data_IF_442206984784
#
_entry.id   IF_442206984784
#
_cell.length_a   1.000
_cell.length_b   1.000
_cell.length_c   1.000
_cell.angle_alpha   90.00
_cell.angle_beta   90.00
_cell.angle_gamma   90.00
#
_symmetry.space_group_name_H-M   'P 1'
#
loop_
_entity.id
_entity.type
_entity.pdbx_description
1 polymer ?
#
# COMPACT_ATOMS: atom_id res chain seq x y z
N UNK A 1 8.05 13.03 -7.36
CA UNK A 1 7.97 13.27 -5.47
C UNK A 1 7.94 11.70 -4.93
N UNK A 2 9.05 11.36 -4.37
CA UNK A 2 9.75 10.31 -4.08
C UNK A 2 8.45 9.91 -3.18
N UNK A 3 7.97 8.76 -3.00
CA UNK A 3 6.87 8.62 -1.88
C UNK A 3 7.94 7.20 -0.57
N UNK A 4 7.49 7.82 0.42
CA UNK A 4 8.05 6.66 1.25
C UNK A 4 6.99 5.62 1.76
N UNK A 5 7.22 4.05 1.85
CA UNK A 5 6.57 3.04 2.53
C UNK A 5 7.24 2.92 3.88
N UNK A 6 6.73 2.60 4.32
CA UNK A 6 6.81 2.28 6.00
C UNK A 6 6.42 1.03 6.71
N UNK A 7 7.01 -0.21 6.79
CA UNK A 7 6.70 -1.05 7.35
C UNK A 7 7.00 -1.63 8.88
N UNK A 8 6.32 -1.70 9.70
CA UNK A 8 6.50 -1.26 11.18
C UNK A 8 6.32 -2.87 11.74
N UNK A 9 7.21 -3.63 12.59
CA UNK A 9 7.47 -4.51 13.30
C UNK A 9 7.80 -4.25 14.96
N UNK A 10 7.00 -3.82 15.82
CA UNK A 10 7.48 -3.79 17.39
C UNK A 10 8.69 -2.38 17.66
N UNK A 11 9.66 -3.10 17.05
CA UNK A 11 10.80 -2.14 17.66
C UNK A 11 11.54 -1.82 16.10
N UNK A 12 11.09 -2.51 14.87
CA UNK A 12 11.69 -2.29 14.10
C UNK A 12 10.98 -1.40 12.55
N UNK A 13 11.19 -0.43 11.92
CA UNK A 13 11.02 0.32 10.86
C UNK A 13 11.76 0.11 9.73
N UNK A 14 11.05 -1.15 8.57
CA UNK A 14 11.76 -1.09 7.38
C UNK A 14 10.87 0.91 6.58
N UNK A 15 11.72 1.45 6.17
CA UNK A 15 11.19 2.67 5.77
C UNK A 15 12.49 2.52 3.78
N UNK A 16 11.46 2.35 3.01
CA UNK A 16 11.56 2.72 1.19
C UNK A 16 10.91 3.34 0.87
N UNK A 17 12.27 4.08 0.04
CA UNK A 17 11.50 5.07 -0.75
C UNK A 17 11.53 4.84 -2.26
N UNK A 18 10.25 5.20 -2.57
CA UNK A 18 10.43 4.94 -4.05
C UNK A 18 9.91 6.07 -5.12
N UNK A 19 10.41 6.45 -6.29
CA UNK A 19 9.98 6.89 -7.17
C UNK A 19 8.61 6.51 -7.82
N UNK A 20 7.74 7.10 -7.97
CA UNK A 20 6.06 6.36 -8.65
C UNK A 20 5.90 7.42 -9.56
N UNK A 21 4.69 7.10 -10.42
CA UNK A 21 4.11 7.73 -11.41
C UNK A 21 2.59 6.93 -11.66
N UNK A 22 2.04 7.09 -12.03
CA UNK A 22 0.48 6.96 -12.11
C UNK A 22 0.26 7.05 -13.64
N UNK A 23 -0.02 5.68 -14.54
CA UNK A 23 -0.41 5.38 -15.30
C UNK A 23 -1.95 5.01 -15.50
N UNK A 24 -2.56 6.12 -16.65
CA UNK A 24 -4.06 5.96 -16.91
C UNK A 24 -4.90 5.96 -15.68
N UNK A 25 -4.32 6.60 -14.68
CA UNK A 25 -5.07 6.73 -13.50
C UNK A 25 -5.16 5.30 -12.71
N UNK A 26 -4.71 3.99 -12.75
CA UNK A 26 -4.67 2.99 -12.23
C UNK A 26 -3.64 2.18 -11.85
N UNK A 27 -2.95 2.62 -12.85
CA UNK A 27 -1.63 1.80 -12.67
C UNK A 27 -0.22 2.76 -12.29
N UNK A 28 0.17 1.96 -11.27
CA UNK A 28 1.46 2.38 -10.36
C UNK A 28 2.33 1.91 -10.70
N UNK A 29 3.74 2.97 -11.50
CA UNK A 29 4.91 2.35 -11.95
C UNK A 29 5.77 2.94 -10.64
N UNK A 30 6.66 1.88 -10.03
CA UNK A 30 7.12 2.45 -9.05
C UNK A 30 8.83 2.22 -9.26
N UNK A 31 9.73 2.22 -8.76
CA UNK A 31 11.50 1.75 -8.46
C UNK A 31 11.50 2.11 -7.86
N UNK A 32 12.35 1.04 -6.92
CA UNK A 32 12.95 1.25 -4.76
C UNK A 32 14.21 1.91 -5.51
N UNK A 33 14.28 3.44 -4.65
CA UNK A 33 15.69 3.74 -4.82
C UNK A 33 16.37 3.69 -3.90
N UNK A 34 15.80 3.77 -2.18
CA UNK A 34 16.46 3.50 -1.30
C UNK A 34 15.80 2.94 -0.37
N UNK A 35 16.49 2.23 1.34
CA UNK A 35 15.57 1.34 1.87
C UNK A 35 16.71 1.62 2.97
N UNK A 36 15.98 1.56 4.46
CA UNK A 36 16.69 1.76 5.54
C UNK A 36 15.93 1.13 7.02
N UNK A 37 16.55 0.24 7.64
CA UNK A 37 15.88 -0.36 8.89
C UNK A 37 16.52 0.78 10.08
N UNK A 38 15.17 1.24 10.36
CA UNK A 38 15.14 2.06 12.01
C UNK A 38 14.87 1.40 13.12
N UNK A 39 15.58 1.11 14.10
CA UNK A 39 15.22 0.67 14.95
C UNK A 39 15.69 1.49 16.21
N UNK A 40 14.74 0.98 17.10
CA UNK A 40 14.24 2.60 18.40
C UNK A 40 15.07 2.38 19.54
N UNK A 41 16.29 1.64 19.33
CA UNK A 41 16.98 1.33 20.46
C UNK A 41 19.06 2.07 19.80
N UNK A 42 18.94 2.10 18.88
CA UNK A 42 19.75 2.72 18.24
C UNK A 42 19.68 4.03 17.57
N UNK A 43 21.08 4.97 17.58
CA UNK A 43 20.28 6.53 16.80
C UNK A 43 20.85 6.49 16.03
N UNK A 44 21.53 5.79 15.08
CA UNK A 44 21.67 5.67 13.11
C UNK A 44 20.53 4.80 12.43
N UNK A 45 20.00 4.89 11.64
CA UNK A 45 19.66 4.03 10.88
C UNK A 45 20.94 2.63 9.85
N UNK A 46 20.08 1.70 10.00
CA UNK A 46 21.14 0.65 9.30
C UNK A 46 20.49 0.72 7.60
N UNK A 47 21.35 1.26 6.94
CA UNK A 47 21.20 1.27 4.85
C UNK A 47 20.58 -0.30 4.61
N UNK A 48 19.85 -0.75 4.05
CA UNK A 48 18.96 -1.86 3.75
C UNK A 48 20.39 -2.71 2.44
N UNK A 49 20.81 -4.12 2.77
CA UNK A 49 22.01 -4.27 2.60
C UNK A 49 22.38 -4.31 1.29
N UNK A 50 21.59 -4.40 0.27
CA UNK A 50 21.29 -4.49 -1.40
C UNK A 50 21.03 -2.99 -1.90
N UNK A 51 22.25 -1.98 -2.35
CA UNK A 51 21.96 -1.23 -3.08
C UNK A 51 20.86 -1.67 -4.45
N UNK A 52 19.82 -0.81 -4.32
CA UNK A 52 18.75 -1.00 -5.31
C UNK A 52 19.22 -1.04 -6.86
N UNK A 53 20.30 0.65 -6.90
CA UNK A 53 21.00 0.66 -8.41
C UNK A 53 21.41 -0.55 -8.60
N UNK A 54 21.94 -1.61 -8.05
CA UNK A 54 22.69 -3.10 -8.65
C UNK A 54 21.45 -3.81 -9.14
N UNK A 55 19.80 -3.73 -9.11
CA UNK A 55 18.90 -4.46 -9.10
C UNK A 55 18.75 -3.99 -10.53
N UNK A 56 18.84 -2.97 -11.15
CA UNK A 56 18.07 -2.58 -12.86
C UNK A 56 16.72 -2.69 -12.86
N UNK A 57 16.40 -3.24 -13.39
CA UNK A 57 14.83 -3.96 -14.16
C UNK A 57 14.29 -4.40 -12.47
N UNK A 58 14.85 -5.40 -11.69
CA UNK A 58 14.42 -5.66 -10.95
C UNK A 58 13.97 -5.07 -9.50
N UNK A 59 14.34 -3.67 -9.81
CA UNK A 59 14.02 -2.54 -8.59
C UNK A 59 12.72 -2.06 -9.28
N UNK A 60 12.26 -2.15 -9.98
CA UNK A 60 10.69 -2.00 -11.15
C UNK A 60 9.84 -3.02 -10.65
N UNK A 61 8.76 -2.06 -10.39
CA UNK A 61 7.50 -2.64 -10.31
C UNK A 61 6.29 -1.67 -10.58
N UNK A 62 5.24 -2.55 -10.74
CA UNK A 62 3.69 -1.81 -10.98
C UNK A 62 2.82 -2.28 -9.73
N UNK A 63 1.79 -1.37 -9.85
CA UNK A 63 0.36 -1.87 -8.62
C UNK A 63 -0.63 -1.99 -10.09
N UNK A 64 -1.65 -2.64 -10.67
CA UNK A 64 -2.93 -2.29 -10.84
C UNK A 64 -3.64 -2.18 -10.00
N UNK A 65 -4.49 -0.90 -9.98
CA UNK A 65 -5.46 -0.71 -8.96
C UNK A 65 -6.77 -0.20 -9.46
N UNK A 66 -7.66 -0.83 -8.36
CA UNK A 66 -9.22 -1.19 -8.71
C UNK A 66 -9.66 -0.49 -7.59
N UNK A 67 -10.61 0.33 -7.58
CA UNK A 67 -11.37 1.43 -7.02
C UNK A 67 -12.51 0.57 -6.37
N UNK A 68 -13.15 0.47 -5.36
CA UNK A 68 -14.11 -0.47 -5.00
C UNK A 68 -14.98 0.55 -4.22
N UNK A 69 -15.11 1.80 -4.64
CA UNK A 69 -16.06 2.88 -4.14
C UNK A 69 -15.92 4.29 -4.70
N UNK A 70 -16.55 4.65 -5.59
CA UNK A 70 -17.23 6.07 -6.17
C UNK A 70 -16.10 6.66 -5.60
N UNK A 71 -15.99 7.05 -4.04
CA UNK A 71 -14.98 8.26 -3.42
C UNK A 71 -13.60 8.05 -3.62
N UNK A 72 -12.93 6.22 -4.05
CA UNK A 72 -12.06 6.02 -4.30
C UNK A 72 -11.18 5.87 -3.09
N UNK A 73 -11.99 5.78 -1.83
CA UNK A 73 -11.66 5.45 -0.49
C UNK A 73 -10.90 4.29 0.26
N UNK A 74 -11.55 3.07 -0.71
CA UNK A 74 -11.48 1.16 -0.55
C UNK A 74 -10.28 1.14 -2.16
N UNK A 75 -9.63 0.50 -2.15
CA UNK A 75 -9.15 0.13 -3.71
C UNK A 75 -8.21 -1.48 -3.35
N UNK A 76 -8.19 -1.95 -4.03
CA UNK A 76 -7.44 -3.47 -4.47
C UNK A 76 -6.22 -3.09 -5.23
N UNK A 77 -5.00 -3.48 -4.95
CA UNK A 77 -4.10 -3.35 -5.92
C UNK A 77 -3.13 -4.62 -6.04
N UNK A 78 -2.75 -4.89 -7.47
CA UNK A 78 -1.98 -5.94 -7.83
C UNK A 78 -0.93 -5.74 -8.02
N UNK A 79 0.48 -6.62 -7.66
CA UNK A 79 1.38 -5.97 -7.97
C UNK A 79 2.26 -7.09 -9.22
N UNK A 80 3.30 -6.81 -9.68
CA UNK A 80 4.32 -7.71 -10.56
C UNK A 80 4.50 -8.84 -10.37
N UNK A 81 4.43 -9.13 -8.84
CA UNK A 81 4.81 -9.98 -8.17
C UNK A 81 4.55 -11.33 -7.46
N UNK A 82 2.94 -11.09 -8.25
CA UNK A 82 1.94 -12.02 -7.49
C UNK A 82 1.20 -11.38 -6.04
N UNK A 83 1.40 -10.23 -5.44
CA UNK A 83 1.61 -9.39 -4.23
C UNK A 83 -0.09 -8.36 -4.85
N UNK A 84 -1.38 -8.60 -3.25
CA UNK A 84 -2.50 -8.41 -3.40
C UNK A 84 -2.49 -7.37 -2.18
N UNK A 85 -3.07 -6.27 -2.45
CA UNK A 85 -3.27 -5.46 -1.14
C UNK A 85 -4.67 -5.13 -1.28
N UNK A 86 -5.43 -4.77 -0.09
CA UNK A 86 -6.43 -4.02 0.23
C UNK A 86 -6.22 -2.78 1.07
N UNK A 87 -6.44 -1.50 0.55
CA UNK A 87 -6.26 -0.83 1.02
C UNK A 87 -7.25 0.56 1.28
N UNK A 88 -7.25 1.10 2.41
CA UNK A 88 -8.30 1.89 2.80
C UNK A 88 -7.53 3.45 3.09
N UNK A 89 -8.27 4.47 2.45
CA UNK A 89 -7.57 5.91 2.80
C UNK A 89 -7.87 5.72 3.96
N UNK A 90 -7.03 6.79 4.64
CA UNK A 90 -7.04 7.48 6.31
C UNK A 90 -7.73 8.45 6.66
N UNK A 91 -8.43 9.04 5.51
CA UNK A 91 -9.38 10.46 5.49
C UNK A 91 -10.46 10.41 5.63
N UNK A 92 -11.34 9.17 6.21
CA UNK A 92 -12.56 9.46 6.12
C UNK A 92 -13.46 10.17 7.51
N UNK A 93 -13.47 11.24 7.15
CA UNK A 93 -14.38 11.95 8.26
C UNK A 93 -15.56 11.18 9.23
N UNK A 94 -16.39 10.08 7.70
CA UNK A 94 -16.76 8.84 8.61
C UNK A 94 -16.33 8.09 9.39
N UNK A 95 -14.97 7.18 8.98
CA UNK A 95 -14.23 6.86 10.23
C UNK A 95 -14.07 7.43 11.46
N UNK A 96 -13.34 8.73 11.11
CA UNK A 96 -12.96 9.44 12.58
C UNK A 96 -14.18 9.44 12.94
N UNK A 97 -15.66 9.94 12.69
CA UNK A 97 -16.89 10.03 13.32
C UNK A 97 -17.08 8.95 13.93
N UNK A 98 -17.28 7.92 13.38
CA UNK A 98 -17.65 6.38 13.60
C UNK A 98 -16.74 5.98 14.89
N UNK A 99 -15.32 6.39 14.97
CA UNK A 99 -14.78 5.94 16.14
C UNK A 99 -14.76 7.19 17.02
N UNK A 100 -15.21 8.19 16.67
CA UNK A 100 -16.01 9.56 17.94
C UNK A 100 -16.95 8.92 18.69
N UNK A 101 -18.20 8.37 17.87
CA UNK A 101 -18.96 8.30 18.44
C UNK A 101 -18.82 6.89 19.44
N UNK A 102 -18.31 5.62 18.97
CA UNK A 102 -17.60 4.52 19.66
C UNK A 102 -17.04 4.91 21.13
N UNK A 103 -16.49 6.10 21.02
CA UNK A 103 -15.63 6.25 22.33
C UNK A 103 -15.98 7.71 22.90
N UNK A 104 -17.03 8.05 22.70
CA UNK A 104 -18.08 8.97 23.13
C UNK A 104 -17.39 10.60 23.18
N UNK A 105 -16.05 10.52 22.43
CA UNK A 105 -15.31 11.93 22.68
C UNK A 105 -14.92 12.14 21.32
N UNK A 106 -15.30 13.89 21.12
CA UNK A 106 -14.83 15.16 20.31
C UNK A 106 -16.21 14.82 18.85
N UNK A 107 -17.22 14.05 19.80
CA UNK A 107 -18.28 13.90 18.29
C UNK A 107 -18.60 15.51 17.32
N UNK A 108 -18.80 16.14 18.29
CA UNK A 108 -19.50 17.49 17.62
C UNK A 108 -18.38 18.03 16.58
N UNK A 109 -16.96 18.02 17.05
CA UNK A 109 -16.32 18.10 15.94
C UNK A 109 -16.09 17.13 14.57
N UNK A 110 -15.71 16.31 14.75
CA UNK A 110 -16.08 15.26 13.61
C UNK A 110 -17.14 15.65 12.86
N UNK A 111 -18.22 15.80 13.34
CA UNK A 111 -19.61 16.22 12.86
C UNK A 111 -19.46 16.88 11.87
N UNK A 112 -19.04 18.22 12.49
CA UNK A 112 -18.88 19.84 11.82
C UNK A 112 -17.46 19.42 10.51
N UNK A 113 -16.40 18.52 10.74
CA UNK A 113 -15.64 18.43 9.92
C UNK A 113 -16.19 17.36 8.98
N UNK A 114 -17.26 16.79 9.02
CA UNK A 114 -18.03 15.48 7.89
C UNK A 114 -18.80 16.61 7.07
N UNK A 115 -19.50 17.36 7.57
CA UNK A 115 -19.96 18.19 6.90
C UNK A 115 -19.42 18.95 6.47
N UNK A 116 -18.26 19.75 6.16
CA UNK A 116 -17.41 21.03 5.60
C UNK A 116 -16.64 19.89 4.56
N UNK A 117 -16.40 18.88 4.45
CA UNK A 117 -15.92 17.85 3.27
C UNK A 117 -16.77 17.30 2.29
N UNK A 118 -18.04 16.91 2.97
CA UNK A 118 -19.39 16.56 1.79
C UNK A 118 -19.43 17.86 1.10
N UNK A 119 -19.23 18.83 1.41
CA UNK A 119 -20.04 20.38 0.78
C UNK A 119 -18.93 20.67 -0.24
N UNK A 120 -17.69 20.16 -0.34
CA UNK A 120 -16.44 19.97 -1.49
C UNK A 120 -16.72 18.95 -2.58
N UNK A 121 -17.25 17.93 -2.29
CA UNK A 121 -17.49 17.13 -3.11
C UNK A 121 -17.28 16.39 -4.44
N UNK A 122 -17.62 18.13 -5.39
CA UNK A 122 -17.64 18.02 -6.46
C UNK A 122 -16.38 17.98 -7.55
N UNK A 123 -15.21 17.58 -6.86
CA UNK A 123 -13.85 17.76 -7.83
C UNK A 123 -13.99 16.11 -7.87
N UNK A 124 -14.55 15.94 -9.27
CA UNK A 124 -13.83 14.55 -9.43
C UNK A 124 -12.69 14.02 -9.80
N UNK A 125 -12.10 12.62 -9.75
CA UNK A 125 -11.20 12.11 -10.15
C UNK A 125 -9.63 12.40 -9.93
N UNK A 126 -9.60 13.50 -9.51
CA UNK A 126 -7.59 13.52 -9.07
C UNK A 126 -7.65 13.73 -7.25
N UNK A 127 -8.68 13.47 -6.67
CA UNK A 127 -9.05 13.60 -5.28
C UNK A 127 -9.05 11.76 -4.99
N UNK A 128 -8.54 10.77 -6.05
CA UNK A 128 -8.65 9.57 -5.80
C UNK A 128 -7.22 8.65 -5.46
N UNK A 129 -6.48 9.67 -5.92
CA UNK A 129 -4.98 9.45 -5.52
C UNK A 129 -4.08 9.90 -4.60
N UNK A 130 -4.61 10.91 -4.22
CA UNK A 130 -3.24 11.67 -3.66
C UNK A 130 -4.53 11.10 -2.16
N UNK A 131 -3.54 10.75 -0.66
CA UNK A 131 -3.85 10.66 0.89
C UNK A 131 -3.49 9.52 1.27
N UNK A 132 -3.01 9.08 2.34
CA UNK A 132 -2.79 8.49 3.13
C UNK A 132 -3.34 6.97 2.83
N UNK A 133 -3.04 5.88 2.86
CA UNK A 133 -3.35 4.82 2.80
C UNK A 133 -2.82 4.27 3.74
N UNK A 134 -3.95 3.28 4.53
CA UNK A 134 -3.49 2.08 5.33
C UNK A 134 -3.50 0.59 4.63
N UNK A 135 -2.91 0.04 4.72
CA UNK A 135 -3.34 -1.42 4.32
C UNK A 135 -4.04 -2.46 5.13
N UNK A 136 -5.04 -2.78 4.57
CA UNK A 136 -6.01 -3.38 6.25
C UNK A 136 -5.87 -5.08 5.43
N UNK A 137 -5.47 -5.67 4.37
CA UNK A 137 -4.76 -6.81 3.86
C UNK A 137 -3.88 -7.13 2.85
N UNK A 138 -3.35 -8.26 3.06
CA UNK A 138 -2.52 -8.80 1.83
C UNK A 138 -2.48 -9.86 1.29
N UNK A 139 -2.40 -10.23 0.88
CA UNK A 139 -1.72 -11.77 0.34
C UNK A 139 -0.27 -11.84 -0.63
N UNK A 140 0.04 -13.02 -0.96
CA UNK A 140 1.30 -13.01 -2.34
C UNK A 140 0.97 -14.49 -2.21
N UNK A 141 0.69 -14.61 -3.51
CA UNK A 141 1.12 -15.78 -4.66
C UNK A 141 2.14 -16.44 -4.73
N UNK A 142 2.88 -17.00 -3.93
CA UNK A 142 4.26 -17.67 -4.88
C UNK A 142 3.85 -18.57 -5.81
N UNK A 143 4.60 -17.59 -6.66
CA UNK A 143 4.68 -18.66 -8.44
C UNK A 143 6.02 -19.18 -7.92
N UNK A 144 5.61 -20.37 -7.58
CA UNK A 144 6.63 -21.56 -7.41
C UNK A 144 7.33 -21.31 -8.88
N UNK A 145 8.49 -21.44 -9.38
CA UNK A 145 9.28 -21.62 -10.37
C UNK A 145 8.77 -23.17 -10.46
N UNK A 146 8.83 -23.89 -11.81
CA UNK A 146 8.43 -25.04 -11.59
C UNK A 146 9.72 -25.43 -11.85
N UNK A 147 9.48 -26.33 -10.72
CA UNK A 147 10.48 -27.28 -10.35
C UNK A 147 9.69 -28.86 -11.20
N UNK A 148 10.50 -29.33 -12.14
CA UNK A 148 10.22 -30.49 -12.97
C UNK A 148 10.44 -31.67 -12.17
N UNK A 149 8.66 -32.23 -11.34
CA UNK A 149 8.72 -33.44 -10.95
C UNK A 149 8.48 -34.09 -11.63
N UNK A 150 9.04 -35.39 -12.34
CA UNK A 150 8.53 -36.46 -13.28
C UNK A 150 7.68 -37.25 -11.73
N UNK A 151 6.67 -37.36 -12.33
CA UNK A 151 5.85 -38.26 -11.84
C UNK A 151 5.62 -39.75 -13.00
N UNK A 152 6.49 -40.83 -12.07
CA UNK A 152 6.64 -42.33 -12.96
C UNK A 152 5.05 -42.95 -12.15
N UNK A 153 4.52 -42.52 -13.36
CA UNK A 153 2.87 -43.69 -13.43
C UNK A 153 3.48 -45.27 -13.44
N UNK A 154 3.26 -45.58 -12.60
CA UNK A 154 3.22 -47.32 -12.67
C UNK A 154 1.69 -47.97 -12.91
N UNK A 155 1.03 -47.84 -14.20
CA UNK A 155 -0.51 -48.55 -14.53
C UNK A 155 0.03 -50.12 -13.64
N UNK A 156 -0.85 -50.23 -12.64
CA UNK A 156 -1.30 -51.48 -12.33
C UNK A 156 -1.72 -52.28 -13.61
N UNK A 157 -1.48 -53.75 -13.58
CA UNK A 157 -2.61 -54.93 -14.35
C UNK A 157 -2.96 -55.91 -13.29
#
# INVERSE_FOLDING_TARGET
MDRVLKLRLHNLELGVEAAASVKDGKRILFRFDKAAFSFKFLPFKVPYPVPFKLLGDEAKGWLDTTYLSNSGNLRISKGNKGTTFVLQKTSEPRQRLLSAISTDTKVRKEIEDFLAMNRNAAKGEQQLLEGEWNMIWSSQIILDVPTFRRQKIIRGT
#
